data_IF_774325955699
#
_entry.id   IF_774325955699
#
_cell.length_a   1.000
_cell.length_b   1.000
_cell.length_c   1.000
_cell.angle_alpha   90.00
_cell.angle_beta   90.00
_cell.angle_gamma   90.00
#
_symmetry.space_group_name_H-M   'P 1'
#
loop_
_entity.id
_entity.type
_entity.pdbx_description
1 polymer ?
#
# COMPACT_ATOMS: atom_id res chain seq x y z
N UNK A 1 1.07 -6.64 47.95
CA UNK A 1 1.20 -7.75 47.26
C UNK A 1 -0.14 -8.93 48.28
N UNK A 2 -0.98 -8.13 48.89
CA UNK A 2 -2.29 -8.79 49.44
C UNK A 2 -3.67 -8.01 49.16
N UNK A 3 -4.12 -7.72 47.60
CA UNK A 3 -4.91 -7.01 47.25
C UNK A 3 -5.68 -8.36 46.56
N UNK A 4 -5.26 -9.09 45.79
CA UNK A 4 -5.80 -9.34 44.18
C UNK A 4 -6.05 -10.92 44.80
N UNK A 5 -6.59 -11.17 46.01
CA UNK A 5 -7.66 -12.62 46.09
C UNK A 5 -8.35 -12.89 46.60
N UNK A 6 -9.57 -11.62 46.47
CA UNK A 6 -10.91 -11.45 47.20
C UNK A 6 -11.97 -11.44 45.96
N UNK A 7 -11.47 -10.87 44.81
CA UNK A 7 -12.65 -11.07 43.44
C UNK A 7 -12.84 -11.97 42.43
N UNK A 8 -12.44 -13.55 43.21
CA UNK A 8 -12.80 -14.84 42.49
C UNK A 8 -13.79 -15.66 42.83
N UNK A 9 -14.77 -14.88 43.39
CA UNK A 9 -15.95 -15.28 43.68
C UNK A 9 -17.22 -14.52 43.69
N UNK A 10 -17.66 -14.58 42.59
CA UNK A 10 -19.14 -13.88 42.73
C UNK A 10 -19.01 -13.10 41.21
N UNK A 11 -19.71 -13.68 40.28
CA UNK A 11 -20.44 -13.51 39.00
C UNK A 11 -20.54 -14.13 38.47
N UNK A 12 -21.57 -15.11 38.12
CA UNK A 12 -22.12 -16.02 37.29
C UNK A 12 -23.58 -14.47 36.76
N UNK A 13 -23.65 -14.27 36.00
CA UNK A 13 -24.83 -13.94 35.53
C UNK A 13 -25.02 -11.99 35.16
N UNK A 14 -25.10 -12.17 33.79
CA UNK A 14 -25.47 -10.62 33.46
C UNK A 14 -24.18 -9.98 32.26
N UNK A 15 -24.32 -10.55 31.07
CA UNK A 15 -23.43 -9.98 29.66
C UNK A 15 -24.48 -8.56 29.25
N UNK A 16 -23.94 -7.58 30.05
CA UNK A 16 -24.21 -6.34 29.30
C UNK A 16 -23.38 -5.88 28.40
N UNK A 17 -23.30 -6.08 27.05
CA UNK A 17 -22.44 -5.15 26.19
C UNK A 17 -22.10 -4.12 25.92
N UNK A 18 -22.77 -3.64 26.80
CA UNK A 18 -22.27 -1.87 27.46
C UNK A 18 -21.18 -2.22 28.19
N UNK A 19 -20.75 -2.65 29.15
CA UNK A 19 -20.20 -2.87 30.25
C UNK A 19 -18.33 -3.20 29.67
N UNK A 20 -18.61 -4.18 29.16
CA UNK A 20 -17.75 -4.27 27.93
C UNK A 20 -16.89 -3.75 26.82
N UNK A 21 -17.72 -2.48 26.29
CA UNK A 21 -17.41 -1.57 25.86
C UNK A 21 -17.04 -0.46 26.06
N UNK A 22 -17.50 0.21 27.53
CA UNK A 22 -16.98 0.85 28.65
C UNK A 22 -16.11 0.84 28.97
N UNK A 23 -15.61 -0.57 29.48
CA UNK A 23 -14.05 -1.23 29.83
C UNK A 23 -13.46 -1.08 28.46
N UNK A 24 -13.51 -1.36 27.17
CA UNK A 24 -12.72 -1.05 26.16
C UNK A 24 -12.62 0.12 25.80
N UNK A 25 -13.43 1.06 26.24
CA UNK A 25 -13.37 2.36 25.59
C UNK A 25 -12.08 3.10 27.32
N UNK A 26 -12.18 2.77 28.33
CA UNK A 26 -11.38 3.31 29.36
C UNK A 26 -10.04 2.81 28.69
N UNK A 27 -10.21 1.36 28.62
CA UNK A 27 -8.57 0.45 28.21
C UNK A 27 -7.91 1.91 27.45
N UNK A 28 -8.81 1.87 26.33
CA UNK A 28 -8.40 2.50 25.10
C UNK A 28 -8.04 3.74 25.66
N UNK A 29 -8.65 4.78 25.95
CA UNK A 29 -8.07 6.07 26.95
C UNK A 29 -6.36 6.35 27.74
N UNK A 30 -7.01 4.93 28.50
CA UNK A 30 -5.65 5.19 29.28
C UNK A 30 -4.57 4.44 28.88
N UNK A 31 -4.77 3.87 27.38
CA UNK A 31 -3.54 3.31 26.64
C UNK A 31 -2.82 4.45 25.77
N UNK A 32 -4.01 5.62 25.36
CA UNK A 32 -4.32 6.89 24.69
C UNK A 32 -2.76 7.66 25.62
N UNK A 33 -3.65 7.86 26.59
CA UNK A 33 -2.91 9.03 27.95
C UNK A 33 -1.30 8.52 28.18
N UNK A 34 -1.16 6.96 28.30
CA UNK A 34 0.51 6.34 27.89
C UNK A 34 1.07 6.44 27.37
N UNK A 35 0.93 6.16 25.61
CA UNK A 35 0.99 6.67 24.66
C UNK A 35 2.02 8.40 24.40
N UNK A 36 0.86 9.35 24.89
CA UNK A 36 0.79 10.36 24.61
C UNK A 36 2.23 11.07 25.71
N UNK A 37 2.29 10.23 27.09
CA UNK A 37 3.67 10.68 27.51
C UNK A 37 4.97 9.69 27.40
N UNK A 38 4.84 8.60 26.97
CA UNK A 38 6.18 7.67 26.31
C UNK A 38 6.33 8.09 24.39
N UNK A 39 6.08 9.36 24.02
CA UNK A 39 6.24 9.95 22.98
C UNK A 39 7.59 10.72 23.47
N UNK A 40 8.81 10.53 22.11
CA UNK A 40 9.92 11.05 22.73
C UNK A 40 9.58 12.64 22.20
N UNK A 41 10.04 13.57 23.33
CA UNK A 41 9.64 15.15 22.84
C UNK A 41 10.55 15.30 21.35
N UNK A 42 9.62 15.25 20.68
CA UNK A 42 9.93 16.19 19.23
C UNK A 42 10.57 17.22 19.81
N UNK A 43 11.81 17.58 18.73
CA UNK A 43 12.13 19.14 19.03
C UNK A 43 11.50 19.84 17.80
N UNK A 44 11.02 21.04 18.97
CA UNK A 44 9.83 21.88 17.52
C UNK A 44 10.82 22.08 15.97
N UNK A 45 11.70 22.00 15.81
CA UNK A 45 12.00 21.66 14.19
C UNK A 45 11.50 20.23 14.08
N UNK A 46 11.72 19.20 14.35
CA UNK A 46 10.81 18.36 13.81
C UNK A 46 9.54 17.86 13.76
N UNK A 47 8.81 18.57 14.58
CA UNK A 47 7.42 19.22 14.20
C UNK A 47 7.32 20.02 13.76
N UNK A 48 7.70 20.71 12.86
CA UNK A 48 7.96 22.13 12.36
C UNK A 48 8.06 21.17 10.56
N UNK A 49 9.18 20.41 10.88
CA UNK A 49 9.55 20.16 9.26
C UNK A 49 8.37 18.79 9.48
N UNK A 50 7.66 18.05 10.45
CA UNK A 50 6.69 16.67 10.17
C UNK A 50 5.42 17.99 9.14
N UNK A 51 5.12 19.00 9.62
CA UNK A 51 3.71 19.54 9.09
C UNK A 51 4.07 20.27 7.84
N UNK A 52 5.41 20.77 7.45
CA UNK A 52 5.41 21.46 5.91
C UNK A 52 5.47 20.06 5.07
N UNK A 53 6.88 18.83 5.49
CA UNK A 53 6.04 17.92 4.90
C UNK A 53 4.82 16.97 4.34
N UNK A 54 3.97 17.08 5.69
CA UNK A 54 2.55 16.60 5.28
C UNK A 54 2.04 17.79 4.35
N UNK A 55 2.23 19.24 4.52
CA UNK A 55 1.20 20.06 3.91
C UNK A 55 2.21 20.15 1.95
N UNK A 56 3.30 19.84 1.69
CA UNK A 56 4.07 19.79 0.38
C UNK A 56 3.11 18.53 -0.01
N UNK A 57 3.43 17.68 0.67
CA UNK A 57 3.02 16.33 -0.10
C UNK A 57 1.71 15.79 -0.35
N UNK A 58 0.64 16.69 0.30
CA UNK A 58 -0.87 16.26 0.63
C UNK A 58 -0.67 17.35 -0.71
N UNK A 59 -0.30 18.54 -1.15
CA UNK A 59 -0.86 19.59 -2.08
C UNK A 59 0.03 18.65 -3.35
N UNK A 60 1.17 17.77 -3.32
CA UNK A 60 1.53 17.09 -4.32
C UNK A 60 1.04 16.00 -4.98
N UNK A 61 0.13 15.41 -3.95
CA UNK A 61 -0.92 14.31 -4.82
C UNK A 61 -1.77 14.59 -5.83
N UNK A 62 -2.97 16.20 -5.81
CA UNK A 62 -3.24 16.51 -6.68
C UNK A 62 -2.61 17.02 -7.63
N UNK A 63 -1.86 17.77 -7.47
CA UNK A 63 -0.66 18.29 -8.63
C UNK A 63 -0.15 17.13 -9.35
N UNK A 64 0.01 16.26 -8.85
CA UNK A 64 0.35 14.76 -9.97
C UNK A 64 -0.28 13.89 -10.52
N UNK A 65 -1.55 14.34 -9.92
CA UNK A 65 -2.77 13.91 -10.70
C UNK A 65 -3.09 14.62 -11.84
N UNK A 66 -3.09 15.67 -11.69
CA UNK A 66 -3.64 16.43 -12.80
C UNK A 66 -2.28 16.76 -14.05
N UNK A 67 -0.87 16.65 -13.49
CA UNK A 67 0.60 16.26 -14.55
C UNK A 67 0.25 15.19 -15.39
N UNK A 68 -0.66 13.59 -14.71
CA UNK A 68 0.00 12.41 -15.01
C UNK A 68 -1.65 12.64 -16.07
N UNK A 69 -2.72 13.39 -15.98
CA UNK A 69 -3.63 13.00 -16.68
C UNK A 69 -3.66 14.10 -18.24
N UNK A 70 -2.62 15.25 -17.77
CA UNK A 70 -2.29 15.83 -18.82
C UNK A 70 -1.41 15.42 -19.86
N UNK A 71 -0.70 15.10 -19.52
CA UNK A 71 0.94 14.51 -20.04
C UNK A 71 0.58 12.57 -20.21
N UNK A 72 0.49 12.48 -22.40
CA UNK A 72 0.65 11.22 -22.19
C UNK A 72 0.64 11.25 -23.92
N UNK A 73 0.98 10.00 -24.55
CA UNK A 73 1.45 9.61 -25.70
C UNK A 73 0.66 10.60 -26.80
N UNK A 74 -0.71 10.11 -26.32
CA UNK A 74 -1.78 10.63 -27.53
C UNK A 74 -1.42 12.48 -27.35
N UNK A 75 -0.97 13.14 -26.84
CA UNK A 75 -0.36 15.07 -27.43
C UNK A 75 -1.72 15.46 -27.45
N UNK A 76 -2.29 15.15 -26.27
CA UNK A 76 -3.61 15.91 -25.59
C UNK A 76 -3.36 17.67 -25.50
N UNK A 77 -1.83 18.20 -25.51
CA UNK A 77 -1.48 19.19 -24.92
C UNK A 77 -2.20 19.17 -22.84
N UNK A 78 -1.32 20.05 -22.48
CA UNK A 78 -1.48 20.31 -20.86
C UNK A 78 -2.56 20.35 -21.08
N UNK A 79 -3.16 21.75 -21.24
CA UNK A 79 -4.41 22.55 -21.27
C UNK A 79 -5.83 21.77 -21.86
N UNK A 80 -6.09 21.09 -22.88
CA UNK A 80 -6.68 19.86 -23.36
C UNK A 80 -6.81 18.95 -21.56
N UNK A 81 -5.82 17.91 -21.62
CA UNK A 81 -6.27 17.11 -20.41
C UNK A 81 -6.66 17.83 -19.38
N UNK A 82 -6.71 19.32 -18.64
CA UNK A 82 -7.35 19.77 -17.56
C UNK A 82 -8.95 19.82 -18.13
N UNK A 83 -9.17 20.56 -19.17
CA UNK A 83 -10.20 21.07 -19.73
C UNK A 83 -11.33 19.74 -19.29
N UNK A 84 -10.92 18.60 -20.43
CA UNK A 84 -11.44 17.19 -20.24
C UNK A 84 -11.71 16.85 -18.85
N UNK A 85 -10.90 17.02 -18.27
CA UNK A 85 -11.54 16.62 -16.58
C UNK A 85 -12.34 17.43 -16.11
N UNK A 86 -12.31 18.45 -16.11
CA UNK A 86 -13.64 19.72 -15.86
C UNK A 86 -14.59 20.16 -16.52
N UNK A 87 -14.79 19.16 -18.08
CA UNK A 87 -15.88 19.38 -18.50
C UNK A 87 -17.17 19.14 -18.01
N UNK A 88 -17.32 17.74 -17.20
CA UNK A 88 -18.58 17.39 -16.63
C UNK A 88 -18.80 17.99 -15.78
N UNK A 89 -18.04 18.28 -14.86
CA UNK A 89 -18.89 19.19 -13.59
C UNK A 89 -18.71 20.96 -14.13
N UNK A 90 -18.37 21.22 -15.35
CA UNK A 90 -19.32 22.72 -15.56
C UNK A 90 -19.94 22.37 -16.51
N UNK A 91 -20.43 21.65 -17.64
CA UNK A 91 -21.50 21.05 -17.82
C UNK A 91 -22.93 20.79 -16.72
N UNK A 92 -22.24 20.10 -15.70
CA UNK A 92 -23.86 20.47 -14.72
C UNK A 92 -24.01 21.66 -13.79
N UNK A 93 -22.66 22.52 -14.09
CA UNK A 93 -23.02 23.82 -13.16
C UNK A 93 -23.70 24.88 -14.12
N UNK A 94 -23.03 24.51 -15.32
CA UNK A 94 -23.82 25.40 -16.95
C UNK A 94 -24.99 25.64 -17.01
N UNK A 95 -25.93 24.31 -16.37
CA UNK A 95 -27.14 24.42 -16.65
C UNK A 95 -28.04 25.44 -15.37
N UNK A 96 -26.96 25.48 -14.39
CA UNK A 96 -27.36 26.92 -13.64
C UNK A 96 -26.78 28.16 -13.89
N UNK A 97 -25.53 28.06 -14.95
CA UNK A 97 -25.05 29.12 -15.07
C UNK A 97 -24.45 29.50 -16.46
N UNK A 98 -25.14 29.54 -18.00
CA UNK A 98 -24.79 29.65 -18.73
C UNK A 98 -23.39 29.86 -19.38
N UNK A 99 -23.19 31.27 -18.77
CA UNK A 99 -21.90 31.67 -19.04
C UNK A 99 -20.54 31.11 -18.78
N UNK A 100 -20.52 30.11 -17.99
CA UNK A 100 -19.38 29.10 -17.97
C UNK A 100 -19.37 28.33 -19.19
N UNK A 101 -19.65 28.05 -20.10
CA UNK A 101 -19.88 27.25 -21.29
C UNK A 101 -18.75 28.06 -22.54
N UNK A 102 -18.69 29.52 -22.63
CA UNK A 102 -18.03 30.21 -22.89
C UNK A 102 -16.58 30.58 -22.38
N UNK A 103 -16.02 29.95 -21.29
CA UNK A 103 -14.91 30.30 -20.67
C UNK A 103 -14.02 28.52 -21.39
N UNK A 104 -14.46 28.05 -21.42
CA UNK A 104 -13.52 26.88 -21.46
C UNK A 104 -13.19 26.36 -23.33
N UNK A 105 -12.28 26.27 -23.62
CA UNK A 105 -12.32 25.83 -25.07
C UNK A 105 -13.31 24.71 -25.52
N UNK A 106 -13.71 24.64 -27.17
CA UNK A 106 -14.14 22.79 -27.31
C UNK A 106 -13.11 22.27 -27.10
N UNK A 107 -13.63 21.08 -26.67
CA UNK A 107 -13.07 19.71 -26.85
C UNK A 107 -13.29 18.34 -27.22
N UNK A 108 -12.67 17.65 -28.38
CA UNK A 108 -13.26 16.64 -28.92
C UNK A 108 -13.36 15.57 -27.90
N UNK A 109 -14.49 15.11 -28.60
CA UNK A 109 -15.29 13.79 -27.73
C UNK A 109 -14.28 12.57 -27.26
N UNK A 110 -13.34 12.54 -28.57
CA UNK A 110 -12.39 11.55 -28.42
C UNK A 110 -11.44 12.23 -27.24
N UNK A 111 -10.82 13.10 -27.05
CA UNK A 111 -10.43 13.90 -25.84
C UNK A 111 -10.66 13.45 -24.37
N UNK A 112 -12.02 13.62 -24.31
CA UNK A 112 -12.58 13.28 -23.18
C UNK A 112 -12.87 12.33 -22.63
N UNK A 113 -13.22 11.48 -24.11
CA UNK A 113 -12.77 9.79 -23.83
C UNK A 113 -11.50 9.16 -23.18
N UNK A 114 -11.02 9.92 -23.77
CA UNK A 114 -9.37 9.18 -23.48
C UNK A 114 -9.03 9.97 -22.19
N UNK A 115 -9.56 11.21 -21.53
CA UNK A 115 -9.34 11.35 -20.29
C UNK A 115 -10.17 10.93 -19.20
N UNK A 116 -11.15 10.79 -19.26
CA UNK A 116 -11.80 10.18 -18.37
C UNK A 116 -11.82 8.36 -18.18
N UNK A 117 -11.96 7.37 -19.41
CA UNK A 117 -12.21 5.85 -19.60
C UNK A 117 -10.79 5.40 -19.53
N UNK A 118 -9.45 6.35 -19.97
CA UNK A 118 -8.11 5.78 -20.11
C UNK A 118 -7.90 5.91 -18.66
N UNK A 119 -7.15 7.42 -19.13
CA UNK A 119 -5.85 8.27 -18.30
C UNK A 119 -6.69 8.22 -16.42
N UNK A 120 -7.71 9.13 -16.14
CA UNK A 120 -7.77 9.19 -15.17
C UNK A 120 -8.10 7.63 -14.02
N UNK A 121 -8.77 6.73 -14.64
CA UNK A 121 -8.75 5.54 -13.60
C UNK A 121 -7.11 5.31 -13.60
N UNK A 122 -6.76 5.13 -14.45
CA UNK A 122 -4.97 4.59 -14.63
C UNK A 122 -4.28 5.23 -13.46
N UNK A 123 -4.23 6.85 -13.27
CA UNK A 123 -3.95 7.80 -12.66
C UNK A 123 -4.50 8.10 -11.21
N UNK A 124 -5.65 6.81 -10.72
CA UNK A 124 -6.30 7.04 -9.34
C UNK A 124 -5.90 5.77 -8.99
N UNK A 125 -5.70 5.09 -9.97
CA UNK A 125 -5.18 3.55 -9.47
C UNK A 125 -3.67 3.52 -9.33
N UNK A 126 -3.29 4.36 -9.62
CA UNK A 126 -1.68 4.46 -9.41
C UNK A 126 -1.67 4.91 -7.60
N UNK A 127 -2.10 5.91 -8.09
CA UNK A 127 -2.32 7.16 -6.42
C UNK A 127 -2.40 5.78 -5.45
N UNK A 128 -3.94 5.46 -5.36
CA UNK A 128 -4.35 4.17 -4.55
C UNK A 128 -3.18 3.34 -4.03
N UNK A 129 -3.02 2.49 -4.93
CA UNK A 129 -1.75 1.48 -5.00
C UNK A 129 -0.43 1.87 -4.32
N UNK A 130 0.17 3.13 -4.86
CA UNK A 130 1.43 3.57 -4.68
C UNK A 130 1.24 4.52 -2.80
N UNK A 131 0.25 4.77 -2.40
CA UNK A 131 -0.62 5.04 -0.90
C UNK A 131 -0.58 3.14 -0.36
N UNK A 132 -1.36 2.80 -0.85
CA UNK A 132 -1.84 1.35 0.35
C UNK A 132 -0.15 0.93 0.53
N UNK A 133 1.03 0.94 -0.52
CA UNK A 133 2.01 -0.20 -0.58
C UNK A 133 3.03 0.88 0.31
N UNK A 134 3.06 2.12 0.15
CA UNK A 134 3.65 2.75 1.24
C UNK A 134 3.31 2.42 3.01
N UNK A 135 1.32 2.77 3.01
CA UNK A 135 1.49 2.20 4.68
C UNK A 135 2.01 1.11 4.99
N UNK A 136 1.59 -0.01 3.60
CA UNK A 136 2.01 -1.57 4.22
C UNK A 136 3.49 -1.49 4.81
N UNK A 137 4.44 -0.93 3.61
CA UNK A 137 5.81 -0.85 4.04
C UNK A 137 6.11 -0.01 5.34
N UNK A 138 5.48 0.77 5.63
CA UNK A 138 5.98 1.51 6.95
C UNK A 138 5.33 0.75 8.21
N UNK A 139 4.38 -0.02 7.51
CA UNK A 139 3.66 -1.35 9.01
C UNK A 139 4.61 -1.97 9.26
N UNK A 140 5.03 -2.70 7.96
CA UNK A 140 5.98 -3.73 7.75
C UNK A 140 7.51 -3.54 8.71
N UNK A 141 7.85 -2.67 8.16
CA UNK A 141 9.14 -1.90 9.04
C UNK A 141 9.26 -1.25 10.24
N UNK A 142 7.54 -1.08 10.98
CA UNK A 142 7.93 -0.90 12.08
C UNK A 142 7.84 -2.23 13.17
N UNK A 143 6.78 -3.35 12.57
CA UNK A 143 6.84 -4.89 13.06
C UNK A 143 8.10 -5.44 13.42
N UNK A 144 8.83 -5.64 12.00
CA UNK A 144 9.93 -6.35 11.73
C UNK A 144 11.22 -5.04 12.35
N UNK A 145 11.22 -3.99 13.10
CA UNK A 145 11.65 -3.14 13.56
C UNK A 145 13.14 -3.17 12.26
N UNK A 146 12.81 -3.55 11.27
CA UNK A 146 13.93 -3.92 10.06
C UNK A 146 13.65 -2.68 9.17
N UNK A 147 14.34 -1.34 8.71
CA UNK A 147 13.61 -0.29 7.70
C UNK A 147 13.93 -1.34 6.41
N UNK A 148 14.83 -2.14 6.14
CA UNK A 148 14.25 -2.82 4.59
C UNK A 148 13.07 -3.76 4.36
N UNK A 149 12.44 -4.27 5.45
CA UNK A 149 11.32 -4.92 5.58
C UNK A 149 10.42 -4.22 4.26
N UNK A 150 9.63 -4.95 3.54
CA UNK A 150 8.47 -4.68 2.86
C UNK A 150 7.53 -5.95 2.88
N UNK A 151 6.18 -5.81 2.45
CA UNK A 151 5.09 -7.06 2.09
C UNK A 151 5.51 -7.90 1.29
N UNK A 152 6.24 -7.88 0.33
CA UNK A 152 6.48 -8.77 -0.21
C UNK A 152 7.51 -10.05 0.42
N UNK A 153 7.54 -9.65 1.59
CA UNK A 153 8.68 -10.74 2.36
C UNK A 153 8.07 -11.66 2.74
N UNK A 154 6.50 -11.64 3.33
CA UNK A 154 5.37 -12.35 4.08
C UNK A 154 5.17 -12.97 2.61
N UNK A 155 4.85 -13.12 1.88
CA UNK A 155 4.90 -14.47 0.49
C UNK A 155 3.25 -13.42 -0.15
N UNK A 156 2.66 -12.56 0.29
CA UNK A 156 1.85 -11.68 -0.35
C UNK A 156 2.11 -11.68 -1.87
N UNK A 157 2.87 -11.06 -2.71
CA UNK A 157 3.26 -10.98 -3.93
C UNK A 157 3.61 -11.90 -4.38
N UNK A 158 4.27 -13.03 -4.14
CA UNK A 158 4.26 -14.42 -4.59
C UNK A 158 3.11 -15.91 -4.44
N UNK A 159 2.24 -15.06 -3.37
CA UNK A 159 1.14 -15.71 -3.43
C UNK A 159 0.04 -15.13 -4.65
N UNK A 160 -0.20 -14.47 -5.15
CA UNK A 160 -0.85 -13.52 -5.95
C UNK A 160 -0.30 -13.83 -7.48
N UNK A 161 1.36 -13.62 -7.07
CA UNK A 161 1.54 -14.19 -8.61
C UNK A 161 1.51 -15.97 -9.37
N UNK A 162 1.25 -16.33 -8.19
CA UNK A 162 1.50 -18.18 -8.44
C UNK A 162 -0.08 -18.61 -9.04
N UNK A 163 -0.70 -17.57 -8.69
CA UNK A 163 -2.52 -17.94 -8.50
C UNK A 163 -2.74 -17.00 -10.21
N UNK A 164 -1.94 -16.03 -10.48
CA UNK A 164 -2.42 -15.14 -11.40
C UNK A 164 -1.93 -15.84 -12.95
N UNK A 165 -0.36 -16.68 -12.38
CA UNK A 165 0.28 -17.27 -13.82
C UNK A 165 -0.48 -18.03 -13.68
N UNK A 166 -0.71 -19.34 -12.63
CA UNK A 166 -2.00 -20.32 -13.61
C UNK A 166 -2.91 -20.05 -13.95
N UNK A 167 -3.66 -19.22 -13.73
CA UNK A 167 -5.22 -18.41 -14.43
C UNK A 167 -4.87 -18.07 -15.69
N UNK A 168 -3.51 -17.00 -16.26
CA UNK A 168 -3.49 -16.57 -17.20
C UNK A 168 -3.35 -17.89 -18.00
N UNK A 169 -2.00 -18.92 -17.90
CA UNK A 169 -1.49 -19.98 -18.67
C UNK A 169 -2.99 -21.10 -19.04
N UNK A 170 -3.10 -21.05 -17.76
CA UNK A 170 -4.53 -22.37 -18.07
C UNK A 170 -5.89 -21.37 -19.15
N UNK A 171 -5.56 -19.85 -19.47
CA UNK A 171 -6.49 -19.50 -20.76
C UNK A 171 -8.12 -18.89 -19.23
N UNK A 172 -7.72 -19.05 -18.06
CA UNK A 172 -9.33 -18.97 -17.60
C UNK A 172 -9.25 -17.58 -17.51
N UNK A 173 -8.43 -16.72 -17.05
CA UNK A 173 -8.19 -15.77 -17.46
C UNK A 173 -8.75 -14.39 -18.54
N UNK A 174 -8.25 -15.35 -19.69
CA UNK A 174 -9.18 -14.88 -20.49
C UNK A 174 -10.41 -14.84 -20.57
N UNK A 175 -11.40 -15.84 -20.65
CA UNK A 175 -12.63 -16.13 -20.09
C UNK A 175 -12.89 -15.15 -19.29
N UNK A 176 -12.70 -15.02 -18.16
CA UNK A 176 -13.41 -14.67 -17.55
C UNK A 176 -12.23 -13.25 -16.58
N UNK A 177 -12.34 -12.08 -16.86
CA UNK A 177 -11.36 -11.23 -16.53
C UNK A 177 -11.03 -11.03 -15.13
N UNK A 178 -12.66 -10.96 -14.48
CA UNK A 178 -12.66 -10.62 -13.12
C UNK A 178 -11.54 -11.55 -12.18
N UNK A 179 -11.54 -12.92 -12.78
CA UNK A 179 -11.02 -14.06 -12.54
C UNK A 179 -9.87 -14.07 -11.75
N UNK A 180 -9.04 -13.09 -12.68
CA UNK A 180 -7.12 -12.99 -11.99
C UNK A 180 -7.20 -12.08 -10.90
N UNK A 181 -7.85 -10.83 -11.00
CA UNK A 181 -7.81 -10.13 -9.55
C UNK A 181 -8.44 -11.08 -8.41
N UNK A 182 -9.49 -11.12 -8.62
CA UNK A 182 -9.77 -12.15 -7.32
C UNK A 182 -9.04 -12.94 -7.03
N UNK A 183 -8.90 -14.21 -7.33
CA UNK A 183 -7.33 -15.33 -7.21
C UNK A 183 -6.61 -14.75 -7.04
N UNK A 184 -5.58 -13.85 -7.93
CA UNK A 184 -4.38 -12.98 -7.02
C UNK A 184 -4.59 -12.93 -5.70
N UNK A 185 -5.71 -11.90 -5.15
CA UNK A 185 -5.95 -11.52 -4.23
C UNK A 185 -6.53 -12.72 -3.40
N UNK A 186 -7.53 -13.77 -3.49
CA UNK A 186 -7.11 -14.83 -2.63
C UNK A 186 -5.66 -15.49 -2.29
N UNK A 187 -5.11 -15.57 -3.71
CA UNK A 187 -3.40 -16.25 -3.80
C UNK A 187 -2.96 -15.56 -2.24
N UNK A 188 -3.04 -13.85 -2.65
CA UNK A 188 -1.80 -13.57 -1.35
C UNK A 188 -2.39 -13.59 -0.08
N UNK A 189 -3.84 -13.57 0.18
CA UNK A 189 -4.25 -13.76 1.59
C UNK A 189 -3.75 -15.36 1.86
N UNK A 190 -3.96 -16.67 1.09
CA UNK A 190 -3.76 -17.43 1.62
C UNK A 190 -1.95 -17.49 2.01
N UNK A 191 -1.47 -17.66 1.48
CA UNK A 191 0.04 -17.59 1.49
C UNK A 191 0.40 -16.41 2.93
N UNK A 192 -0.15 -15.34 3.40
CA UNK A 192 0.05 -14.44 4.19
C UNK A 192 -0.15 -15.38 5.18
N UNK A 193 -1.61 -15.87 5.33
CA UNK A 193 -2.28 -17.02 6.59
C UNK A 193 -1.08 -18.35 6.62
N UNK A 194 -0.78 -18.78 5.98
CA UNK A 194 -0.08 -19.97 5.33
C UNK A 194 1.04 -19.71 6.46
N UNK A 195 1.91 -18.32 6.37
CA UNK A 195 2.84 -17.88 6.97
C UNK A 195 2.94 -17.59 8.03
N UNK A 196 1.77 -16.85 8.87
CA UNK A 196 1.17 -16.74 9.74
C UNK A 196 1.18 -17.94 10.53
N UNK A 197 0.26 -18.54 10.33
CA UNK A 197 -0.03 -19.82 10.88
C UNK A 197 1.27 -20.80 10.98
N UNK A 198 2.23 -21.13 9.74
CA UNK A 198 3.45 -22.05 10.29
C UNK A 198 4.18 -20.97 11.52
N UNK A 199 4.51 -20.35 11.46
CA UNK A 199 5.20 -19.01 12.25
C UNK A 199 4.92 -19.23 13.58
N UNK A 200 3.51 -18.88 13.56
CA UNK A 200 2.95 -19.22 15.44
C UNK A 200 2.92 -20.52 16.06
N UNK A 201 2.98 -21.41 15.15
CA UNK A 201 3.45 -23.07 15.55
C UNK A 201 4.83 -23.16 16.31
N UNK A 202 5.90 -22.18 16.06
CA UNK A 202 6.87 -22.23 16.05
C UNK A 202 7.30 -20.75 17.08
N UNK A 203 6.94 -21.00 17.55
CA UNK A 203 6.75 -19.53 19.16
C UNK A 203 6.91 -18.10 17.76
N UNK A 204 6.12 -17.82 16.80
CA UNK A 204 5.95 -16.64 16.26
C UNK A 204 6.90 -15.85 16.52
N UNK A 205 7.81 -15.65 16.56
CA UNK A 205 8.91 -14.34 16.64
C UNK A 205 8.66 -13.88 15.01
N UNK A 206 9.50 -12.73 15.04
CA UNK A 206 9.76 -11.72 13.93
C UNK A 206 10.70 -12.61 12.75
N UNK A 207 11.66 -13.19 13.46
CA UNK A 207 12.89 -13.59 12.47
C UNK A 207 11.91 -15.04 11.97
N UNK A 208 11.47 -15.76 12.13
CA UNK A 208 10.58 -16.73 12.18
C UNK A 208 9.43 -16.91 11.13
N UNK A 209 8.69 -15.51 11.43
CA UNK A 209 7.93 -15.39 10.11
C UNK A 209 8.79 -14.52 8.72
N UNK A 210 9.85 -14.45 9.01
CA UNK A 210 10.69 -13.68 7.51
C UNK A 210 11.31 -14.89 6.90
N UNK A 211 11.90 -15.63 7.81
CA UNK A 211 12.02 -17.24 6.95
C UNK A 211 11.12 -18.00 6.36
N UNK A 212 10.29 -18.23 7.23
CA UNK A 212 9.05 -18.66 6.47
C UNK A 212 8.69 -18.77 5.14
N UNK A 213 8.44 -16.98 5.35
CA UNK A 213 7.85 -15.99 4.50
C UNK A 213 8.79 -16.12 3.21
N UNK A 214 10.44 -16.63 3.06
CA UNK A 214 11.22 -16.65 2.65
C UNK A 214 11.31 -17.89 1.58
N UNK A 215 10.98 -18.94 2.97
CA UNK A 215 10.82 -20.35 2.33
C UNK A 215 9.91 -20.79 1.07
N UNK A 216 8.74 -20.21 1.57
CA UNK A 216 7.15 -19.83 1.13
C UNK A 216 7.39 -19.20 -0.48
N UNK A 217 8.17 -17.93 -0.02
CA UNK A 217 8.59 -17.11 -1.88
C UNK A 217 9.39 -17.90 -2.74
N UNK A 218 9.99 -18.74 -2.53
CA UNK A 218 11.34 -19.36 -3.00
C UNK A 218 10.14 -20.73 -3.48
N UNK A 219 9.91 -21.12 -2.77
CA UNK A 219 8.83 -22.41 -3.67
C UNK A 219 8.00 -22.14 -4.33
N UNK A 220 7.57 -21.00 -3.96
CA UNK A 220 6.16 -20.22 -4.93
C UNK A 220 6.64 -19.52 -6.38
N UNK A 221 7.64 -18.91 -6.28
CA UNK A 221 8.59 -18.73 -7.58
C UNK A 221 8.77 -20.34 -8.46
N UNK A 222 9.47 -21.10 -7.24
CA UNK A 222 9.62 -22.58 -8.50
C UNK A 222 8.33 -22.83 -9.42
N UNK A 223 7.48 -22.85 -8.51
CA UNK A 223 6.20 -23.16 -9.24
C UNK A 223 5.97 -21.95 -10.45
N UNK A 224 5.93 -20.83 -9.92
CA UNK A 224 5.77 -19.52 -11.03
C UNK A 224 6.92 -20.16 -12.18
N UNK A 225 8.06 -20.13 -12.26
CA UNK A 225 8.51 -20.75 -13.06
C UNK A 225 8.46 -21.45 -13.92
N UNK A 226 7.99 -22.93 -13.03
CA UNK A 226 7.45 -24.45 -13.56
C UNK A 226 6.17 -24.25 -14.95
N UNK A 227 5.48 -23.33 -13.89
CA UNK A 227 3.97 -23.05 -14.85
C UNK A 227 4.44 -22.14 -16.39
N UNK A 228 5.45 -21.29 -15.78
CA UNK A 228 5.55 -20.34 -17.51
C UNK A 228 6.48 -21.65 -18.12
N UNK A 229 7.46 -21.95 -18.33
CA UNK A 229 8.14 -22.27 -18.59
C UNK A 229 7.44 -23.90 -19.46
N UNK A 230 6.36 -24.24 -18.80
CA UNK A 230 5.41 -25.53 -19.59
C UNK A 230 4.08 -24.49 -20.23
N UNK A 231 3.62 -23.36 -20.28
CA UNK A 231 2.84 -22.66 -21.07
C UNK A 231 2.64 -23.19 -22.56
N UNK A 232 1.27 -23.50 -22.57
CA UNK A 232 1.09 -23.79 -24.14
C UNK A 232 1.12 -23.07 -25.36
N UNK A 233 1.10 -21.79 -25.10
CA UNK A 233 1.45 -20.39 -25.82
C UNK A 233 2.66 -19.78 -25.11
N UNK A 234 2.98 -19.48 -26.24
CA UNK A 234 4.21 -17.69 -25.94
C UNK A 234 3.65 -17.05 -25.43
N UNK A 235 2.50 -16.56 -26.07
CA UNK A 235 1.67 -15.35 -25.79
C UNK A 235 1.36 -15.75 -24.36
N UNK A 236 0.68 -16.39 -24.01
CA UNK A 236 0.86 -17.03 -22.32
C UNK A 236 1.55 -16.71 -21.47
N UNK A 237 2.88 -17.08 -21.67
CA UNK A 237 4.21 -16.90 -20.96
C UNK A 237 4.41 -15.35 -21.12
N UNK A 238 3.84 -14.71 -22.49
CA UNK A 238 4.80 -13.22 -22.07
C UNK A 238 3.63 -12.43 -21.22
N UNK A 239 2.53 -12.95 -21.08
CA UNK A 239 1.16 -12.47 -20.58
C UNK A 239 1.61 -12.38 -18.97
N UNK A 240 2.10 -13.34 -18.68
CA UNK A 240 2.46 -14.07 -17.38
C UNK A 240 3.95 -12.86 -16.95
N UNK A 241 4.49 -13.31 -17.67
CA UNK A 241 6.27 -12.37 -17.28
C UNK A 241 5.23 -10.35 -17.22
N UNK A 242 4.76 -10.19 -18.00
CA UNK A 242 4.08 -8.95 -17.91
C UNK A 242 3.33 -8.35 -16.83
N UNK A 243 2.44 -9.33 -16.14
CA UNK A 243 1.92 -9.09 -14.50
C UNK A 243 2.66 -9.50 -13.84
N UNK A 244 3.97 -10.40 -14.00
CA UNK A 244 4.81 -10.27 -12.62
C UNK A 244 5.47 -9.00 -12.72
N UNK A 245 5.48 -8.47 -13.63
CA UNK A 245 6.30 -7.15 -13.65
C UNK A 245 6.08 -5.47 -13.31
N UNK A 246 4.34 -6.25 -12.97
CA UNK A 246 2.98 -5.03 -12.58
C UNK A 246 3.33 -4.00 -13.78
N UNK A 247 1.64 -4.20 -13.63
CA UNK A 247 1.39 -3.18 -14.89
C UNK A 247 -0.01 -2.17 -14.75
N UNK A 248 0.12 -1.00 -14.96
CA UNK A 248 -1.07 0.38 -15.11
C UNK A 248 -1.51 0.20 -16.24
N UNK A 249 -1.16 -0.44 -17.40
CA UNK A 249 -1.82 -0.40 -19.11
C UNK A 249 -3.17 -0.35 -19.01
N UNK A 250 -3.54 -1.21 -18.41
CA UNK A 250 -5.04 -1.99 -18.77
C UNK A 250 -6.08 -1.71 -17.57
N UNK A 251 -5.32 -0.75 -16.68
CA UNK A 251 -6.32 -0.23 -15.49
C UNK A 251 -7.33 0.67 -16.09
N UNK A 252 -8.75 0.15 -15.38
CA UNK A 252 -9.99 0.80 -15.46
C UNK A 252 -10.95 0.84 -14.22
N UNK A 253 -11.83 1.58 -14.10
CA UNK A 253 -12.53 1.49 -12.90
C UNK A 253 -13.90 0.22 -12.28
N UNK A 254 -13.38 -0.48 -13.07
CA UNK A 254 -13.55 -1.90 -12.29
C UNK A 254 -12.41 -2.20 -11.53
N UNK A 255 -11.49 -1.94 -11.64
CA UNK A 255 -9.70 -2.58 -11.44
C UNK A 255 -10.18 -1.23 -9.57
N UNK A 256 -10.10 -0.63 -9.96
CA UNK A 256 -10.69 0.75 -8.65
C UNK A 256 -11.50 0.13 -7.77
N UNK A 257 -12.80 -0.13 -8.87
CA UNK A 257 -13.78 -0.54 -7.49
C UNK A 257 -13.48 -1.59 -6.41
N UNK A 258 -12.81 -2.76 -7.47
CA UNK A 258 -12.42 -3.73 -6.54
C UNK A 258 -11.07 -3.43 -5.17
N UNK A 259 -10.59 -2.56 -5.63
CA UNK A 259 -9.31 -2.38 -4.59
C UNK A 259 -9.46 -0.93 -3.88
N UNK A 260 -10.41 -0.44 -4.12
CA UNK A 260 -10.59 0.89 -3.03
C UNK A 260 -11.54 0.35 -1.59
N UNK A 261 -12.28 -0.26 -1.37
CA UNK A 261 -13.09 -1.03 -0.13
C UNK A 261 -12.08 -1.24 0.46
N UNK A 262 -11.30 -2.56 0.03
CA UNK A 262 -10.52 -3.29 1.23
C UNK A 262 -9.11 -1.91 1.50
N UNK A 263 -8.20 -1.47 0.10
CA UNK A 263 -7.21 -0.73 0.58
C UNK A 263 -7.76 0.34 1.66
N UNK A 264 -9.10 1.01 1.23
CA UNK A 264 -9.35 1.81 2.47
C UNK A 264 -9.48 1.83 3.72
N UNK A 265 -10.40 0.26 4.10
CA UNK A 265 -10.52 -0.11 5.15
C UNK A 265 -9.34 -0.43 6.20
N UNK A 266 -8.51 -1.23 5.11
CA UNK A 266 -7.54 -1.41 5.80
C UNK A 266 -6.48 -0.41 6.21
N UNK A 267 -6.30 0.60 5.00
CA UNK A 267 -5.22 1.17 5.84
C UNK A 267 -5.69 2.65 7.01
N UNK A 268 -7.75 2.49 6.69
CA UNK A 268 -7.80 3.65 8.31
C UNK A 268 -7.59 3.14 8.99
N UNK A 269 -8.02 1.37 9.25
CA UNK A 269 -7.55 0.74 10.22
C UNK A 269 -5.95 0.66 10.75
N UNK A 270 -5.24 0.50 9.39
CA UNK A 270 -3.59 0.89 10.47
C UNK A 270 -3.15 2.42 10.98
N UNK A 271 -4.38 3.18 10.30
CA UNK A 271 -4.10 4.57 10.89
C UNK A 271 -4.39 4.68 12.29
N UNK A 272 -5.37 3.89 12.43
CA UNK A 272 -6.21 3.40 13.91
C UNK A 272 -4.94 3.15 15.00
N UNK A 273 -4.04 2.05 14.60
CA UNK A 273 -3.37 1.23 15.44
C UNK A 273 -1.77 2.29 15.01
N UNK A 274 -1.70 3.31 14.96
CA UNK A 274 -0.79 4.46 15.36
C UNK A 274 0.06 3.92 16.32
N UNK A 275 -0.73 4.58 17.41
CA UNK A 275 -0.25 3.92 18.96
C UNK A 275 0.34 2.69 19.15
N UNK A 276 0.23 1.69 18.69
CA UNK A 276 0.58 0.26 18.78
C UNK A 276 1.67 -0.01 18.00
N UNK A 277 1.89 0.96 16.39
CA UNK A 277 2.95 0.65 16.31
C UNK A 277 4.07 1.77 16.77
N UNK A 278 3.54 2.57 17.15
CA UNK A 278 4.61 3.37 17.84
C UNK A 278 5.39 2.49 19.46
N UNK A 279 4.35 1.42 19.92
CA UNK A 279 5.15 1.27 21.24
C UNK A 279 5.71 -0.27 20.41
N UNK A 280 5.50 -0.66 19.18
CA UNK A 280 6.31 -1.69 18.52
C UNK A 280 7.85 -1.20 18.95
N UNK A 281 7.79 -0.03 18.21
CA UNK A 281 9.49 0.70 18.09
C UNK A 281 10.39 0.88 19.64
N UNK A 282 9.52 0.56 20.53
CA UNK A 282 10.13 0.95 21.76
C UNK A 282 10.75 -0.58 21.98
N UNK A 283 10.34 -1.71 21.86
CA UNK A 283 10.66 -3.09 21.68
C UNK A 283 9.56 -4.25 22.38
N UNK A 284 9.18 -5.11 21.84
CA UNK A 284 8.65 -6.14 22.55
C UNK A 284 8.34 -6.21 23.73
N UNK A 285 9.15 -6.29 24.53
CA UNK A 285 9.06 -6.60 26.14
C UNK A 285 8.82 -5.25 26.53
N UNK A 286 8.93 -3.68 26.26
CA UNK A 286 8.94 -2.84 26.62
C UNK A 286 6.73 -3.15 26.27
N UNK A 287 6.55 -2.63 25.22
CA UNK A 287 5.03 -3.02 25.04
C UNK A 287 4.83 -3.89 25.64
N UNK A 288 4.71 -5.04 26.35
CA UNK A 288 4.42 -6.25 26.57
C UNK A 288 4.33 -5.33 28.03
N UNK A 289 5.06 -4.69 28.63
CA UNK A 289 4.65 -3.87 30.10
C UNK A 289 4.01 -3.09 29.89
N UNK A 290 3.15 -2.29 28.72
CA UNK A 290 2.55 -1.52 29.15
C UNK A 290 1.22 -2.50 28.69
N UNK A 291 1.14 -3.58 28.93
CA UNK A 291 -0.30 -4.31 28.54
C UNK A 291 -0.69 -4.58 27.49
N UNK A 292 0.08 -4.49 26.60
CA UNK A 292 -0.20 -4.61 25.02
C UNK A 292 0.17 -6.36 24.29
N UNK A 293 -1.01 -6.32 23.51
CA UNK A 293 -1.00 -8.12 23.61
C UNK A 293 -0.19 -7.96 22.56
N UNK A 294 1.21 -7.87 22.63
CA UNK A 294 2.04 -7.84 21.37
C UNK A 294 1.94 -8.24 20.01
N UNK A 295 1.61 -10.19 20.38
CA UNK A 295 1.92 -11.08 19.57
C UNK A 295 0.31 -10.63 18.60
N UNK A 296 -0.89 -10.49 19.25
CA UNK A 296 -2.05 -10.55 18.93
C UNK A 296 -1.57 -9.60 17.59
N UNK A 297 -1.09 -8.30 18.38
CA UNK A 297 -1.38 -6.58 17.61
C UNK A 297 -0.71 -6.97 16.43
N UNK A 298 0.58 -7.88 16.75
CA UNK A 298 1.61 -7.90 15.69
C UNK A 298 1.08 -8.45 14.49
N UNK A 299 0.12 -9.88 14.84
CA UNK A 299 -0.43 -10.81 13.12
C UNK A 299 -1.78 -9.78 13.06
N UNK A 300 -2.42 -8.92 13.56
CA UNK A 300 -3.73 -7.87 13.13
C UNK A 300 -2.15 -6.64 12.22
N UNK A 301 -1.75 -5.81 12.22
CA UNK A 301 -0.80 -5.29 11.85
C UNK A 301 -0.35 -5.79 10.19
N UNK A 302 0.30 -7.14 10.57
CA UNK A 302 0.91 -7.81 9.89
C UNK A 302 -0.46 -8.67 8.10
N UNK A 303 -1.52 -8.72 8.95
CA UNK A 303 -2.50 -9.58 8.36
C UNK A 303 -3.23 -7.89 7.34
N UNK A 304 -3.74 -6.82 8.19
CA UNK A 304 -3.76 -5.59 7.42
C UNK A 304 -3.22 -5.32 6.46
N UNK A 305 -1.51 -4.64 6.80
CA UNK A 305 -0.74 -5.01 5.63
C UNK A 305 -0.85 -5.81 4.60
N UNK A 306 -1.05 -6.87 4.33
CA UNK A 306 -1.05 -7.80 3.71
C UNK A 306 -2.40 -7.82 2.67
N UNK A 307 -3.69 -7.37 3.48
CA UNK A 307 -4.70 -6.93 3.36
C UNK A 307 -4.65 -5.90 2.08
N UNK A 308 -4.27 -4.84 2.05
CA UNK A 308 -3.76 -3.31 1.58
C UNK A 308 -2.95 -3.88 0.27
N UNK A 309 -1.58 -4.35 0.62
CA UNK A 309 -0.95 -5.24 -0.43
C UNK A 309 -1.56 -5.85 -1.39
N UNK A 310 -2.35 -7.07 -1.21
CA UNK A 310 -2.93 -8.19 -2.07
C UNK A 310 -4.10 -7.33 -2.72
N UNK A 311 -4.56 -6.15 -1.94
CA UNK A 311 -5.84 -5.94 -2.84
C UNK A 311 -5.04 -4.75 -4.26
N UNK A 312 -3.93 -4.08 -3.86
CA UNK A 312 -3.10 -3.54 -4.72
C UNK A 312 -2.95 -4.59 -5.66
N UNK A 313 -1.70 -5.48 -5.89
CA UNK A 313 -1.08 -6.23 -6.07
C UNK A 313 -2.19 -6.94 -7.00
N UNK A 314 -3.06 -7.18 -6.77
CA UNK A 314 -4.53 -8.14 -7.57
C UNK A 314 -5.04 -7.30 -8.91
N UNK A 315 -4.95 -6.08 -9.01
CA UNK A 315 -5.37 -5.66 -10.01
C UNK A 315 -4.07 -5.17 -10.80
N UNK A 316 -3.40 -4.94 -10.19
CA UNK A 316 -1.45 -4.13 -10.79
C UNK A 316 -0.60 -5.03 -11.63
N UNK A 317 -0.62 -5.90 -11.32
CA UNK A 317 0.63 -7.18 -10.82
C UNK A 317 1.32 -6.73 -9.92
N UNK A 318 2.54 -7.36 -9.59
CA UNK A 318 3.68 -6.60 -8.31
C UNK A 318 4.40 -6.12 -8.72
N UNK A 319 4.05 -4.92 -7.56
CA UNK A 319 4.48 -3.73 -7.88
C UNK A 319 5.90 -3.31 -6.70
N UNK A 320 7.16 -3.42 -6.95
CA UNK A 320 8.20 -3.34 -5.71
C UNK A 320 8.83 -2.08 -5.74
N UNK A 321 9.68 -2.15 -3.84
CA UNK A 321 10.20 -0.57 -3.73
C UNK A 321 9.41 0.32 -3.26
N UNK A 322 8.67 0.60 -3.83
CA UNK A 322 7.43 1.58 -3.07
C UNK A 322 7.39 1.32 -1.76
N UNK A 323 6.58 0.69 -0.91
CA UNK A 323 6.86 0.23 0.31
C UNK A 323 7.95 -0.25 0.73
N UNK A 324 9.06 -0.26 0.34
CA UNK A 324 10.66 -0.08 1.22
C UNK A 324 11.46 0.98 0.91
N UNK A 325 11.25 2.00 -0.10
CA UNK A 325 12.09 3.17 -0.37
C UNK A 325 11.21 4.60 0.68
N UNK A 326 10.08 4.66 -0.51
CA UNK A 326 8.81 6.04 0.39
C UNK A 326 9.19 5.64 2.10
N UNK A 327 8.69 4.97 2.97
CA UNK A 327 8.12 5.05 4.19
C UNK A 327 9.78 4.90 5.06
N UNK A 328 11.30 4.38 4.51
CA UNK A 328 12.56 4.94 5.16
C UNK A 328 13.01 6.15 4.40
N UNK A 329 12.73 6.90 3.60
CA UNK A 329 12.80 8.06 3.54
C UNK A 329 12.34 9.30 4.30
N UNK A 330 11.13 9.14 4.42
CA UNK A 330 10.02 9.92 5.09
C UNK A 330 10.96 9.87 6.80
N UNK A 331 11.25 8.80 7.13
CA UNK A 331 11.55 8.03 8.67
C UNK A 331 13.23 8.99 8.40
N UNK A 332 14.08 9.13 7.62
CA UNK A 332 14.84 9.64 7.77
C UNK A 332 15.17 11.48 7.48
N UNK A 333 13.66 11.56 6.56
CA UNK A 333 13.46 13.34 6.76
C UNK A 333 12.84 13.94 8.48
N UNK A 334 12.08 13.31 8.83
CA UNK A 334 10.99 13.45 10.13
C UNK A 334 11.22 12.80 10.86
N UNK A 335 11.34 11.50 11.00
CA UNK A 335 11.62 10.57 12.22
C UNK A 335 10.57 9.66 11.88
N UNK A 336 11.08 8.65 13.04
CA UNK A 336 10.39 7.38 13.30
C UNK A 336 8.69 6.97 13.69
N UNK A 337 8.51 8.42 14.00
CA UNK A 337 6.97 8.57 14.84
C UNK A 337 5.52 8.33 13.84
N UNK A 338 4.87 7.48 13.81
CA UNK A 338 4.10 6.60 13.11
C UNK A 338 3.02 7.78 12.73
N UNK A 339 2.93 8.89 14.00
CA UNK A 339 2.03 10.00 13.59
C UNK A 339 2.16 10.77 12.68
N UNK A 340 3.37 10.93 12.00
CA UNK A 340 3.08 11.81 10.57
C UNK A 340 4.12 11.12 9.92
N UNK A 341 4.41 9.54 10.06
CA UNK A 341 5.51 8.82 9.22
C UNK A 341 4.28 7.85 8.25
N UNK A 342 2.90 7.49 8.29
CA UNK A 342 2.05 6.90 7.79
C UNK A 342 1.17 7.78 7.01
N UNK A 343 0.93 8.83 7.25
CA UNK A 343 -0.08 9.83 6.37
C UNK A 343 0.98 9.98 5.18
N UNK A 344 2.23 10.60 5.56
CA UNK A 344 3.19 11.48 4.36
C UNK A 344 3.72 10.15 3.98
N UNK A 345 3.95 9.06 4.32
CA UNK A 345 4.45 7.97 3.30
C UNK A 345 3.21 7.54 2.58
N UNK A 346 1.88 7.79 2.77
CA UNK A 346 0.33 7.56 2.07
C UNK A 346 0.94 8.42 0.81
N UNK A 347 0.80 9.41 1.02
CA UNK A 347 0.74 11.05 -0.03
C UNK A 347 2.26 10.68 -1.01
N UNK A 348 3.34 10.31 -0.23
CA UNK A 348 4.80 10.42 -1.21
C UNK A 348 4.12 8.88 -1.90
N UNK A 349 3.80 8.14 -0.98
CA UNK A 349 3.67 6.75 -2.27
C UNK A 349 2.53 6.86 -3.42
N UNK A 350 1.58 7.38 -3.17
CA UNK A 350 1.18 8.33 -4.36
C UNK A 350 1.84 8.73 -5.51
N UNK A 351 2.23 10.08 -5.07
CA UNK A 351 3.39 10.43 -5.93
C UNK A 351 3.92 9.88 -6.74
N UNK A 352 5.20 9.31 -5.47
CA UNK A 352 6.04 8.21 -6.46
C UNK A 352 5.21 6.95 -7.71
N UNK A 353 4.52 6.32 -7.28
CA UNK A 353 3.72 5.89 -8.38
C UNK A 353 3.27 6.39 -9.29
N UNK A 354 2.29 7.51 -9.15
CA UNK A 354 1.64 8.35 -9.87
C UNK A 354 2.90 8.85 -11.16
N UNK A 355 3.91 9.47 -10.35
CA UNK A 355 4.96 9.70 -11.12
C UNK A 355 5.91 8.74 -12.19
N UNK A 356 6.08 7.58 -11.52
CA UNK A 356 6.92 5.75 -12.33
C UNK A 356 6.00 5.53 -13.44
N UNK A 357 4.62 5.70 -12.99
CA UNK A 357 3.82 5.29 -14.30
C UNK A 357 4.00 6.64 -15.30
N UNK A 358 3.79 7.40 -15.22
CA UNK A 358 3.93 8.57 -16.00
C UNK A 358 5.42 8.51 -16.71
N UNK A 359 6.34 8.23 -15.97
CA UNK A 359 7.62 7.78 -16.79
C UNK A 359 7.60 6.44 -17.77
N UNK A 360 6.87 5.33 -17.31
CA UNK A 360 6.55 3.79 -17.55
C UNK A 360 6.20 4.22 -19.55
N UNK A 361 5.19 5.19 -19.62
CA UNK A 361 4.23 5.69 -20.44
C UNK A 361 4.54 6.71 -21.34
N UNK A 362 5.63 6.87 -21.26
CA UNK A 362 6.30 8.76 -21.98
C UNK A 362 7.48 8.49 -22.54
N UNK A 363 8.47 7.60 -21.68
CA UNK A 363 10.01 7.78 -21.95
C UNK A 363 10.42 6.72 -23.21
N UNK A 364 9.76 5.67 -23.56
CA UNK A 364 10.01 5.32 -24.56
C UNK A 364 8.75 5.06 -25.81
N UNK A 365 7.97 5.92 -25.80
CA UNK A 365 6.77 6.36 -26.52
C UNK A 365 6.90 6.01 -28.00
N UNK A 366 6.38 4.99 -28.76
CA UNK A 366 4.98 4.60 -28.40
C UNK A 366 5.03 2.75 -27.42
N UNK A 367 6.40 2.66 -27.08
CA UNK A 367 6.27 1.62 -26.21
C UNK A 367 6.08 1.66 -24.88
N UNK A 368 5.22 1.39 -24.09
CA UNK A 368 5.21 1.51 -23.09
C UNK A 368 6.03 0.34 -21.94
N UNK A 369 6.80 0.85 -21.01
CA UNK A 369 7.45 -0.13 -19.84
C UNK A 369 5.96 -0.26 -18.75
N UNK A 370 6.16 -1.36 -18.43
CA UNK A 370 5.81 -1.89 -17.20
C UNK A 370 6.06 -1.10 -16.24
N UNK A 371 5.29 -0.39 -15.41
CA UNK A 371 5.28 0.25 -14.43
C UNK A 371 6.19 -0.22 -12.87
N UNK A 372 6.03 -1.28 -12.30
CA UNK A 372 7.09 -1.95 -11.12
C UNK A 372 8.56 -1.70 -12.15
N UNK A 373 8.76 -2.66 -13.77
CA UNK A 373 10.32 -2.42 -14.13
C UNK A 373 10.43 -0.41 -13.30
N UNK A 374 9.69 0.33 -14.13
CA UNK A 374 10.43 1.65 -13.44
C UNK A 374 10.21 1.78 -11.77
N UNK A 375 9.56 1.53 -11.02
CA UNK A 375 9.60 1.51 -9.93
C UNK A 375 11.11 1.08 -9.20
N UNK A 376 11.31 -0.13 -9.69
CA UNK A 376 12.49 -1.07 -9.44
C UNK A 376 13.85 -0.11 -9.98
N UNK A 377 13.76 0.25 -11.38
CA UNK A 377 15.08 1.18 -11.75
C UNK A 377 15.32 2.62 -11.13
N UNK A 378 14.63 2.57 -10.16
CA UNK A 378 14.50 4.10 -9.38
C UNK A 378 14.54 3.73 -8.01
N UNK A 379 14.01 2.72 -7.44
CA UNK A 379 13.67 1.96 -6.04
C UNK A 379 15.27 1.96 -5.71
N UNK A 380 15.62 0.63 -6.65
CA UNK A 380 16.91 -0.05 -6.23
C UNK A 380 18.25 0.76 -6.20
N UNK A 381 18.48 1.68 -7.09
CA UNK A 381 19.47 2.77 -6.78
C UNK A 381 19.95 3.35 -5.80
N UNK A 382 18.43 3.74 -5.22
CA UNK A 382 17.75 5.34 -3.81
C UNK A 382 17.81 4.01 -3.06
N UNK A 383 18.02 2.93 -2.83
CA UNK A 383 18.02 1.71 -1.73
C UNK A 383 19.89 1.59 -0.98
N UNK A 384 20.59 0.97 -2.92
CA UNK A 384 21.78 1.33 -2.24
C UNK A 384 22.36 2.37 -2.01
N UNK A 385 22.29 3.70 -2.47
CA UNK A 385 22.67 5.12 -1.73
C UNK A 385 22.40 5.34 -0.64
N UNK A 386 21.27 4.51 -0.29
CA UNK A 386 20.57 5.05 1.44
C UNK A 386 21.58 3.62 2.57
N UNK A 387 21.92 2.38 2.22
CA UNK A 387 22.43 1.77 2.77
C UNK A 387 24.41 2.48 3.13
N UNK A 388 24.61 3.13 1.43
CA UNK A 388 26.09 3.41 1.49
C UNK A 388 26.20 4.44 2.54
N UNK A 389 25.17 5.40 2.47
CA UNK A 389 25.34 6.45 3.57
C UNK A 389 25.01 6.33 4.62
N UNK A 390 24.84 5.11 5.54
CA UNK A 390 24.39 4.66 6.92
C UNK A 390 25.94 4.42 6.91
N UNK A 391 26.36 3.62 6.49
CA UNK A 391 27.80 2.65 6.90
C UNK A 391 28.98 3.51 7.01
N UNK A 392 29.19 5.38 6.07
CA UNK A 392 29.73 6.33 6.64
C UNK A 392 29.89 6.64 7.78
N UNK A 393 28.69 6.50 8.47
CA UNK A 393 28.56 7.34 9.87
C UNK A 393 28.77 6.23 11.08
N UNK A 394 28.85 5.23 10.86
CA UNK A 394 29.55 4.44 11.88
C UNK A 394 30.25 3.83 12.14
N UNK A 395 31.88 4.20 10.51
CA UNK A 395 33.29 4.73 11.22
C UNK A 395 33.31 5.91 11.48
#
# INVERSE_FOLDING_TARGET
VRGFAVLRRSHRTADTPLLTIIFTLSIISHVKTIVDRASLPRTRNQKLRARLFGFLFFLAVPATILLAISIGPAGTGFSNGIVALLTPLINTLSDDLPALNHLLPEISPATQSLVWSIRLPRVLLAGLVGASLAVAGATMQAVFRNPLAEPGVTGVSSGAAVVAVILIVTGVAAKAPWVLSAGAFIGALLAVIFVQIVAGLNGGSGATLLLVGIALNAFLGAVIAATIANAPHSDDAQQAMFWLNGDLTAANWQDIALAVGPITVGTVILMMLIPELNLLLLGEEQAAATGMRTVWIRQLLLALAALVTAAGVAVTGVISFVGLVVPHLIRLAIGPDHRSLLPISMCLGAVFLILADLVARSLFSPVALQTGTVTAFLGAPALLALILRQGGRQS
#
